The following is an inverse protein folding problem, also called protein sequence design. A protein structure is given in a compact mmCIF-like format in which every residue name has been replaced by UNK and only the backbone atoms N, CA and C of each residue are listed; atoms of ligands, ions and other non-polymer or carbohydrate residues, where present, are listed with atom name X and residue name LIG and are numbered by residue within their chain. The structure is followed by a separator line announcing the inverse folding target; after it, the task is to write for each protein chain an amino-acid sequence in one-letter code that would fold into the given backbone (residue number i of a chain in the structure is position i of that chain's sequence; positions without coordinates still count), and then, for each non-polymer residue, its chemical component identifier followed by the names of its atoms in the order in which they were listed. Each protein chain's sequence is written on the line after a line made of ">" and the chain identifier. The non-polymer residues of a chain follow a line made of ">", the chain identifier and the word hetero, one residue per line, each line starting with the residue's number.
data_IF_907727147599
#
_entry.id   IF_907727147599
#
_cell.length_a   1.000
_cell.length_b   1.000
_cell.length_c   1.000
_cell.angle_alpha   90.00
_cell.angle_beta   90.00
_cell.angle_gamma   90.00
#
_symmetry.space_group_name_H-M   'P 1'
#
loop_
_entity.id
_entity.type
_entity.pdbx_description
1 polymer ?
#
# COMPACT_ATOMS: atom_id res chain seq x y z
N UNK A 1 -21.24 -10.60 13.75
CA UNK A 1 -20.28 -10.85 13.42
C UNK A 1 -19.14 -9.72 12.99
N UNK A 2 -18.22 -9.78 13.10
CA UNK A 2 -16.85 -8.43 12.65
C UNK A 2 -16.80 -9.13 11.23
N UNK A 3 -16.96 -7.58 9.90
CA UNK A 3 -16.73 -8.05 9.02
C UNK A 3 -15.76 -6.99 8.50
N UNK A 4 -14.62 -7.14 7.51
CA UNK A 4 -14.08 -6.09 7.30
C UNK A 4 -15.00 -5.34 6.34
N UNK A 5 -14.77 -4.02 6.16
CA UNK A 5 -15.28 -2.81 4.93
C UNK A 5 -14.40 -2.01 4.03
N UNK A 6 -14.95 -1.81 3.08
CA UNK A 6 -13.93 -1.01 2.15
C UNK A 6 -14.40 0.38 2.47
N UNK A 7 -13.24 0.86 3.02
CA UNK A 7 -13.05 2.26 3.27
C UNK A 7 -13.53 3.60 2.15
N UNK A 8 -14.18 4.64 2.37
CA UNK A 8 -14.61 5.50 1.86
C UNK A 8 -12.92 5.93 1.21
N UNK A 9 -13.14 6.50 -0.21
CA UNK A 9 -11.68 7.62 -0.39
C UNK A 9 -12.00 9.17 0.40
N UNK A 10 -10.55 8.73 0.77
CA UNK A 10 -10.84 10.37 1.93
C UNK A 10 -10.47 11.53 0.97
N UNK A 11 -11.03 11.57 -0.23
CA UNK A 11 -10.96 12.86 -0.87
C UNK A 11 -11.97 12.22 -2.71
N UNK A 12 -12.13 13.51 -3.31
CA UNK A 12 -13.19 12.75 -4.37
C UNK A 12 -12.63 12.10 -5.47
N UNK A 13 -12.79 11.46 -6.40
CA UNK A 13 -12.52 10.47 -7.59
C UNK A 13 -11.50 11.14 -7.93
N UNK A 14 -11.92 12.45 -8.70
CA UNK A 14 -11.25 13.62 -9.13
C UNK A 14 -10.28 14.50 -8.80
N UNK A 15 -9.77 14.08 -7.47
CA UNK A 15 -8.75 15.03 -6.52
C UNK A 15 -7.63 14.32 -7.02
N UNK A 16 -7.22 13.41 -7.22
CA UNK A 16 -5.65 13.29 -7.76
C UNK A 16 -5.13 13.91 -9.10
N UNK A 17 -6.70 14.18 -10.18
CA UNK A 17 -5.87 14.71 -11.28
C UNK A 17 -4.60 15.73 -11.09
N UNK A 18 -4.11 15.82 -12.29
CA UNK A 18 -4.06 14.90 -13.08
C UNK A 18 -2.46 13.98 -13.38
N UNK A 19 -2.36 13.57 -12.10
CA UNK A 19 -1.54 12.57 -11.55
C UNK A 19 -2.36 11.15 -12.19
N UNK A 20 -3.10 10.68 -11.43
CA UNK A 20 -4.04 9.55 -11.59
C UNK A 20 -5.54 10.12 -12.11
N UNK A 21 -5.83 9.43 -12.94
CA UNK A 21 -7.07 10.05 -13.38
C UNK A 21 -8.54 9.23 -12.73
N UNK A 22 -9.85 9.71 -13.18
CA UNK A 22 -10.78 9.75 -11.92
C UNK A 22 -11.22 8.38 -12.87
N UNK A 23 -11.05 7.80 -14.00
CA UNK A 23 -11.74 6.32 -14.36
C UNK A 23 -11.13 5.68 -13.40
N UNK A 24 -9.90 5.76 -13.48
CA UNK A 24 -8.78 5.02 -12.67
C UNK A 24 -9.03 4.83 -10.82
N UNK A 25 -9.51 5.85 -10.59
CA UNK A 25 -9.90 6.22 -9.28
C UNK A 25 -11.07 5.15 -8.86
N UNK A 26 -12.58 5.25 -9.38
CA UNK A 26 -13.47 4.81 -9.62
C UNK A 26 -13.50 3.07 -10.17
N UNK A 27 -12.43 2.28 -10.68
CA UNK A 27 -12.65 1.54 -10.83
C UNK A 27 -11.37 0.53 -9.54
N UNK A 28 -10.66 1.34 -9.15
CA UNK A 28 -9.44 0.68 -8.53
C UNK A 28 -10.12 0.60 -7.07
N UNK A 29 -10.60 1.51 -6.70
CA UNK A 29 -11.30 1.76 -5.55
C UNK A 29 -12.81 0.71 -5.41
N UNK A 30 -13.57 1.42 -6.21
CA UNK A 30 -15.00 0.48 -6.49
C UNK A 30 -15.15 -1.04 -6.98
N UNK A 31 -14.12 -1.72 -7.60
CA UNK A 31 -13.99 -2.37 -8.43
C UNK A 31 -12.59 -3.28 -7.64
N UNK A 32 -11.72 -3.07 -7.64
CA UNK A 32 -10.68 -3.86 -7.29
C UNK A 32 -10.71 -4.00 -5.69
N UNK A 33 -10.42 -2.69 -5.19
CA UNK A 33 -10.03 -3.14 -3.50
C UNK A 33 -11.43 -3.70 -2.88
N UNK A 34 -12.76 -2.84 -3.28
CA UNK A 34 -14.11 -3.41 -3.50
C UNK A 34 -14.05 -5.59 -3.12
N UNK A 35 -13.67 -5.85 -4.60
CA UNK A 35 -13.68 -7.07 -4.34
C UNK A 35 -12.79 -7.92 -3.51
N UNK A 36 -11.43 -7.04 -3.36
CA UNK A 36 -10.92 -7.90 -2.20
C UNK A 36 -11.32 -8.22 -0.53
N UNK A 37 -12.22 -7.50 -0.31
CA UNK A 37 -12.63 -7.08 0.63
C UNK A 37 -13.87 -7.95 0.63
N UNK A 38 -14.81 -8.22 -0.17
CA UNK A 38 -15.54 -9.12 -0.70
C UNK A 38 -15.32 -10.39 -0.20
N UNK A 39 -14.27 -10.72 -0.52
CA UNK A 39 -13.97 -12.26 -1.17
C UNK A 39 -12.93 -12.39 0.13
N UNK A 40 -11.65 -11.32 0.69
CA UNK A 40 -11.90 -11.50 2.56
C UNK A 40 -13.13 -12.06 3.43
N UNK A 41 -13.82 -11.37 3.06
CA UNK A 41 -14.89 -11.94 4.15
C UNK A 41 -15.74 -13.25 3.90
N UNK A 42 -15.50 -13.49 2.56
CA UNK A 42 -15.85 -15.02 2.02
C UNK A 42 -15.31 -16.09 3.07
N UNK A 43 -14.11 -15.80 2.66
CA UNK A 43 -12.94 -17.05 3.11
C UNK A 43 -12.66 -17.05 4.99
N UNK A 44 -13.19 -16.11 5.06
CA UNK A 44 -13.38 -15.95 6.73
C UNK A 44 -14.54 -16.51 7.40
N UNK A 45 -16.09 -16.30 6.80
CA UNK A 45 -17.21 -17.32 6.48
C UNK A 45 -16.61 -18.66 7.17
N UNK A 46 -15.92 -19.55 6.75
CA UNK A 46 -15.16 -20.61 6.69
C UNK A 46 -14.87 -21.15 7.97
N UNK A 47 -14.46 -19.73 8.76
CA UNK A 47 -13.91 -19.89 10.46
C UNK A 47 -13.95 -19.06 11.06
N UNK A 48 -14.86 -18.99 11.30
CA UNK A 48 -15.71 -17.86 12.63
C UNK A 48 -14.75 -17.12 13.37
N UNK A 49 -13.79 -17.80 14.01
CA UNK A 49 -12.84 -17.53 15.12
C UNK A 49 -12.01 -16.58 14.75
N UNK A 50 -12.22 -16.52 13.31
CA UNK A 50 -11.05 -15.40 12.80
C UNK A 50 -11.92 -14.48 12.31
N UNK A 51 -12.68 -14.15 12.30
CA UNK A 51 -13.99 -13.10 11.91
C UNK A 51 -13.33 -12.30 12.99
N UNK A 52 -13.06 -12.11 14.29
CA UNK A 52 -12.66 -10.99 15.41
C UNK A 52 -11.58 -10.98 15.71
N UNK A 53 -10.47 -10.90 14.60
CA UNK A 53 -8.82 -10.85 14.25
C UNK A 53 -9.07 -9.74 13.40
N UNK A 54 -8.34 -8.82 13.68
CA UNK A 54 -7.80 -7.76 12.74
C UNK A 54 -7.38 -7.96 11.77
N UNK A 55 -7.28 -7.17 10.82
CA UNK A 55 -6.61 -7.72 9.43
C UNK A 55 -4.89 -7.23 9.35
N UNK A 56 -4.50 -6.81 9.91
CA UNK A 56 -3.00 -6.80 10.38
C UNK A 56 -3.09 -8.06 11.43
N UNK A 57 -3.22 -8.23 12.39
CA UNK A 57 -3.18 -10.05 13.14
C UNK A 57 -3.53 -11.25 11.89
N UNK A 58 -4.20 -11.07 11.01
CA UNK A 58 -3.83 -11.64 10.56
C UNK A 58 -3.51 -12.29 8.84
N UNK A 59 -2.83 -11.20 8.77
CA UNK A 59 -1.43 -10.61 7.51
C UNK A 59 -0.27 -10.79 8.18
N UNK A 60 0.45 -10.41 9.92
CA UNK A 60 1.42 -10.52 10.34
C UNK A 60 1.55 -11.82 11.08
N UNK A 61 0.61 -12.96 11.32
CA UNK A 61 0.22 -14.54 10.96
C UNK A 61 -0.31 -15.13 10.27
N UNK A 62 0.04 -14.84 9.23
CA UNK A 62 -0.61 -15.46 8.03
C UNK A 62 -0.04 -17.18 7.70
N UNK A 63 0.56 -17.28 8.32
CA UNK A 63 1.14 -18.55 8.24
C UNK A 63 0.58 -19.65 8.99
N UNK A 64 -0.09 -19.06 10.38
CA UNK A 64 -1.59 -19.69 11.20
C UNK A 64 -2.69 -19.34 10.59
N UNK A 65 -2.96 -18.95 9.65
CA UNK A 65 -4.35 -18.89 9.21
C UNK A 65 -4.56 -20.43 8.51
N UNK A 66 -5.62 -21.13 8.79
CA UNK A 66 -5.89 -22.32 8.29
C UNK A 66 -5.48 -22.36 6.67
N UNK A 67 -4.94 -23.60 6.47
CA UNK A 67 -4.45 -23.88 4.94
C UNK A 67 -5.64 -24.08 3.72
N UNK A 68 -6.77 -24.07 4.26
CA UNK A 68 -8.05 -24.40 3.28
C UNK A 68 -8.47 -22.99 2.75
N UNK A 69 -7.82 -21.75 3.52
CA UNK A 69 -8.32 -20.15 3.29
C UNK A 69 -7.16 -19.47 3.13
N UNK A 70 -5.67 -20.09 3.30
CA UNK A 70 -5.01 -19.01 3.96
C UNK A 70 -4.16 -18.03 2.41
N UNK A 71 -4.39 -19.04 1.66
CA UNK A 71 -3.98 -18.36 -0.29
C UNK A 71 -4.86 -17.02 -0.17
N UNK A 72 -6.56 -17.60 0.09
CA UNK A 72 -7.67 -16.65 -0.29
C UNK A 72 -7.38 -15.10 0.72
N UNK A 73 -7.07 -15.64 2.03
CA UNK A 73 -6.42 -14.66 3.05
C UNK A 73 -5.49 -13.83 2.82
N UNK A 74 -4.59 -14.20 2.33
CA UNK A 74 -2.97 -13.95 1.65
C UNK A 74 -3.50 -12.26 0.54
N UNK A 75 -4.01 -13.33 -0.44
CA UNK A 75 -4.58 -12.62 -1.82
C UNK A 75 -5.74 -11.28 -1.60
N UNK A 76 -6.35 -11.47 -0.85
CA UNK A 76 -7.75 -10.70 -0.80
C UNK A 76 -7.55 -9.57 0.72
N UNK A 77 -6.78 -10.43 1.83
CA UNK A 77 -6.66 -9.52 2.84
C UNK A 77 -5.06 -8.37 2.69
N UNK A 78 -4.21 -8.96 1.80
CA UNK A 78 -2.90 -8.13 1.51
C UNK A 78 -3.54 -7.03 0.30
N UNK A 79 -4.57 -7.68 -0.09
CA UNK A 79 -4.85 -6.29 -1.64
C UNK A 79 -5.80 -5.74 -0.58
N UNK A 80 -6.64 -5.96 0.34
CA UNK A 80 -7.30 -4.82 1.39
C UNK A 80 -6.75 -4.09 2.18
N UNK A 81 -5.41 -4.93 2.27
CA UNK A 81 -4.90 -3.78 4.02
C UNK A 81 -3.88 -2.89 2.87
N UNK A 82 -3.33 -3.02 1.37
CA UNK A 82 -2.55 -2.30 0.98
C UNK A 82 -3.40 -1.45 0.17
N UNK A 83 -4.52 -1.50 -0.30
CA UNK A 83 -5.13 -0.35 -0.74
C UNK A 83 -5.92 0.57 0.34
N UNK A 84 -6.04 -0.01 1.27
CA UNK A 84 -6.37 1.04 2.31
C UNK A 84 -4.82 1.99 2.79
N UNK A 85 -3.97 1.53 3.01
CA UNK A 85 -2.84 2.88 3.09
C UNK A 85 -2.59 3.29 2.18
N UNK A 86 -2.49 2.74 0.96
CA UNK A 86 -2.47 3.47 -0.13
C UNK A 86 -3.55 4.39 -0.73
N UNK A 87 -4.96 4.95 -0.18
CA UNK A 87 -5.72 5.94 -0.40
C UNK A 87 -5.07 6.76 0.85
N UNK A 88 -4.70 6.19 1.78
CA UNK A 88 -4.62 7.73 2.85
C UNK A 88 -3.11 8.12 2.40
N UNK A 89 -1.86 7.39 2.09
CA UNK A 89 -0.56 8.25 1.78
C UNK A 89 -0.78 8.56 0.32
N UNK A 90 -2.16 9.19 -0.13
CA UNK A 90 -2.40 9.91 -1.21
C UNK A 90 -3.34 11.10 -0.58
N UNK A 91 -3.34 12.49 -1.40
CA UNK A 91 -3.79 13.67 -0.94
C UNK A 91 -3.73 14.79 -2.13
N UNK A 92 -4.53 15.37 -2.85
CA UNK A 92 -5.07 16.10 -3.65
C UNK A 92 -3.85 17.45 -3.60
N UNK A 93 -3.84 17.26 -1.96
CA UNK A 93 -2.89 18.65 -1.42
C UNK A 93 -0.90 18.03 -0.94
N UNK A 94 -1.20 16.50 -1.73
CA UNK A 94 0.48 16.24 -1.69
C UNK A 94 1.54 16.49 -2.59
N UNK A 95 2.85 15.77 -2.59
CA UNK A 95 4.02 16.23 -3.30
C UNK A 95 4.73 16.80 -2.07
N UNK A 96 5.70 17.47 -2.70
CA UNK A 96 6.59 17.94 -1.48
C UNK A 96 7.77 17.45 -1.21
N UNK A 97 8.22 17.44 0.32
CA UNK A 97 8.96 17.12 0.88
C UNK A 97 8.83 16.26 2.15
N UNK A 98 9.10 15.21 2.65
CA UNK A 98 9.17 14.58 3.89
C UNK A 98 9.61 15.78 4.80
N UNK A 99 9.12 15.48 6.02
CA UNK A 99 9.67 16.65 7.23
C UNK A 99 9.81 16.10 8.32
N UNK A 100 10.63 16.33 9.39
CA UNK A 100 10.89 15.92 10.88
C UNK A 100 11.53 14.89 10.91
N UNK A 101 11.24 13.93 11.72
CA UNK A 101 11.59 12.67 12.31
C UNK A 101 12.12 12.04 11.13
N UNK A 102 10.61 11.61 10.32
CA UNK A 102 10.99 11.30 8.54
C UNK A 102 11.95 11.34 7.88
N UNK A 103 12.19 12.75 7.74
CA UNK A 103 13.32 13.50 6.96
C UNK A 103 14.63 13.27 7.68
N UNK A 104 14.82 13.24 8.74
CA UNK A 104 15.73 12.84 9.15
C UNK A 104 16.26 11.40 8.99
N UNK A 105 15.30 10.38 9.31
CA UNK A 105 15.52 8.90 9.20
C UNK A 105 16.04 8.63 7.46
N UNK A 106 15.23 9.28 6.34
CA UNK A 106 15.51 8.84 4.84
C UNK A 106 16.47 9.56 4.74
N UNK A 107 17.40 11.07 5.29
CA UNK A 107 17.89 11.43 5.33
C UNK A 107 19.85 10.40 5.69
N UNK A 108 19.36 10.03 6.89
CA UNK A 108 20.49 8.53 7.46
C UNK A 108 20.55 7.30 7.32
N UNK A 109 19.21 6.76 6.39
CA UNK A 109 19.12 5.58 5.61
C UNK A 109 20.03 5.80 3.84
N UNK A 110 19.55 6.60 3.56
CA UNK A 110 19.44 6.49 2.13
C UNK A 110 20.50 7.85 1.51
N UNK A 111 21.04 8.89 2.63
CA UNK A 111 21.42 9.71 2.24
C UNK A 111 20.74 11.05 1.77
N UNK A 112 19.86 11.04 1.11
CA UNK A 112 18.79 12.36 0.70
C UNK A 112 17.37 11.58 0.29
N UNK A 113 16.30 12.65 0.10
CA UNK A 113 15.16 12.09 -0.84
C UNK A 113 15.09 12.01 -1.80
N UNK A 114 16.05 12.22 -2.40
CA UNK A 114 16.12 11.76 -4.09
C UNK A 114 16.63 10.53 -4.21
N UNK A 115 16.95 10.12 -3.16
CA UNK A 115 18.07 8.78 -3.13
C UNK A 115 16.68 7.71 -2.38
N UNK A 116 15.97 8.39 -1.46
CA UNK A 116 14.85 7.27 -1.10
C UNK A 116 13.81 6.77 -2.75
N UNK A 117 13.51 8.41 -3.31
CA UNK A 117 12.80 8.11 -4.30
C UNK A 117 13.20 7.48 -5.43
N UNK A 118 14.67 7.61 -6.21
CA UNK A 118 15.36 6.81 -6.64
C UNK A 118 15.37 5.18 -6.70
N UNK A 119 15.47 4.99 -4.95
CA UNK A 119 15.19 3.33 -4.87
C UNK A 119 13.88 2.66 -5.06
N UNK A 120 13.03 3.63 -4.76
CA UNK A 120 10.73 3.01 -4.44
C UNK A 120 11.27 3.05 -6.21
N UNK A 121 11.33 4.43 -6.88
CA UNK A 121 11.13 3.88 -8.37
C UNK A 121 11.93 2.85 -8.87
N UNK A 122 13.03 2.54 -8.66
CA UNK A 122 13.63 1.45 -9.29
C UNK A 122 12.67 -0.24 -8.73
N UNK A 123 12.80 -0.34 -7.40
CA UNK A 123 12.00 -1.40 -7.21
C UNK A 123 10.79 -1.31 -7.48
N UNK A 124 9.50 -0.37 -8.04
CA UNK A 124 8.66 -0.14 -8.44
C UNK A 124 8.68 -0.67 -10.19
N UNK A 125 9.77 0.10 -10.54
CA UNK A 125 9.64 -0.32 -12.73
C UNK A 125 10.42 -1.75 -12.30
N UNK A 126 11.35 -1.83 -11.66
CA UNK A 126 11.90 -3.61 -12.12
C UNK A 126 11.29 -4.50 -11.74
N UNK A 127 10.00 -4.25 -10.72
CA UNK A 127 9.37 -5.38 -10.07
C UNK A 127 8.09 -6.01 -11.57
N UNK A 128 8.91 -7.53 -12.01
CA UNK A 128 8.05 -7.85 -13.32
C UNK A 128 6.93 -8.40 -12.44
N UNK A 129 6.00 -7.91 -13.50
CA UNK A 129 4.47 -8.24 -13.40
C UNK A 129 3.87 -7.43 -12.36
N UNK A 130 3.10 -7.84 -11.44
CA UNK A 130 2.15 -7.42 -10.25
C UNK A 130 2.81 -7.17 -9.35
N UNK A 131 2.66 -6.02 -8.54
CA UNK A 131 2.82 -5.91 -7.55
C UNK A 131 3.36 -4.81 -7.18
N UNK A 132 3.75 -4.38 -5.70
CA UNK A 132 3.97 -2.91 -4.90
C UNK A 132 5.48 -2.81 -4.72
N UNK A 133 5.90 -1.47 -4.79
CA UNK A 133 6.95 -0.86 -3.59
C UNK A 133 6.81 -0.38 -2.45
N UNK A 134 7.63 -0.27 -1.70
CA UNK A 134 7.53 -0.26 -0.10
C UNK A 134 8.88 0.85 0.02
N UNK A 135 7.73 1.35 1.03
CA UNK A 135 9.15 2.11 2.23
C UNK A 135 8.59 1.42 3.63
N UNK A 136 9.31 0.68 4.29
CA UNK A 136 8.93 0.11 5.44
C UNK A 136 9.67 0.53 6.31
N UNK A 137 9.39 0.15 7.51
CA UNK A 137 9.79 0.54 9.28
C UNK A 137 10.45 -0.96 9.64
N UNK A 138 11.43 -1.42 9.61
CA UNK A 138 11.84 -3.08 10.43
C UNK A 138 11.58 -2.74 11.58
N UNK A 139 11.52 -4.36 11.93
CA UNK A 139 11.58 -4.18 14.07
C UNK A 139 12.31 -3.55 14.72
N UNK A 140 13.67 -3.51 14.30
CA UNK A 140 14.71 -2.41 14.74
C UNK A 140 14.63 -1.08 14.80
N UNK A 141 13.30 -0.53 14.00
CA UNK A 141 13.17 0.63 13.96
C UNK A 141 13.69 1.79 12.16
N UNK A 142 14.48 0.61 11.65
CA UNK A 142 15.34 1.52 10.47
C UNK A 142 14.50 1.45 9.48
N UNK A 143 14.66 1.74 8.19
CA UNK A 143 13.72 1.95 7.02
C UNK A 143 14.69 1.05 5.99
N UNK A 144 13.80 0.34 5.08
CA UNK A 144 14.19 -0.28 4.37
C UNK A 144 13.27 -0.22 2.80
N UNK A 145 13.67 -0.34 1.69
CA UNK A 145 13.00 -0.04 0.48
C UNK A 145 12.91 -1.51 0.30
N UNK A 146 11.67 -2.21 -0.35
CA UNK A 146 11.64 -3.17 -1.39
C UNK A 146 10.27 -3.68 -2.37
N UNK A 147 10.64 -4.29 -2.73
CA UNK A 147 9.34 -4.59 -3.74
C UNK A 147 8.15 -5.81 -3.45
N UNK A 148 7.14 -6.14 -3.47
CA UNK A 148 6.46 -7.42 -3.19
C UNK A 148 5.50 -7.99 -4.30
N UNK A 149 5.90 -9.23 -4.61
CA UNK A 149 4.53 -9.40 -5.61
C UNK A 149 3.35 -9.48 -5.42
N UNK A 150 2.33 -9.41 -5.80
CA UNK A 150 0.95 -9.45 -6.31
C UNK A 150 0.52 -8.52 -4.84
N UNK A 151 -0.18 -9.27 -4.31
CA UNK A 151 -0.63 -7.93 -3.45
C UNK A 151 -0.58 -8.97 -1.61
N UNK A 152 1.16 -9.41 -1.55
CA UNK A 152 1.89 -9.69 -0.09
C UNK A 152 2.47 -8.42 0.42
N UNK A 153 1.96 -8.14 1.38
CA UNK A 153 2.56 -7.42 2.27
C UNK A 153 3.53 -7.28 3.60
N UNK A 154 4.23 -6.06 3.27
CA UNK A 154 5.75 -6.17 4.19
C UNK A 154 4.73 -6.52 5.61
N UNK A 155 3.81 -6.78 5.81
CA UNK A 155 3.28 -7.11 7.30
C UNK A 155 3.53 -8.67 7.68
N UNK A 156 3.70 -9.00 6.05
CA UNK A 156 3.94 -10.87 6.36
C UNK A 156 5.15 -11.34 6.52
N UNK A 157 6.05 -10.63 6.74
CA UNK A 157 7.36 -10.56 6.43
C UNK A 157 7.99 -9.58 8.11
N UNK A 158 7.09 -9.06 8.70
CA UNK A 158 7.44 -8.83 10.06
C UNK A 158 7.62 -6.80 10.44
N UNK A 159 7.80 -6.55 8.51
CA UNK A 159 7.74 -4.87 8.74
C UNK A 159 6.75 -4.43 8.53
N UNK A 160 6.74 -2.90 8.93
CA UNK A 160 5.20 -1.82 9.18
C UNK A 160 5.72 -1.44 8.01
N UNK A 161 4.92 -1.59 6.84
CA UNK A 161 4.63 -0.43 5.66
C UNK A 161 3.81 0.99 6.05
N UNK A 162 4.65 1.74 5.53
CA UNK A 162 4.10 3.66 5.67
C UNK A 162 4.15 3.94 4.41
N UNK A 163 4.53 3.88 3.93
CA UNK A 163 4.25 3.69 2.00
C UNK A 163 4.46 3.15 0.96
N UNK A 164 3.52 3.29 0.19
CA UNK A 164 3.54 1.83 -0.95
C UNK A 164 2.96 2.47 -2.15
N UNK A 165 3.71 2.16 -3.45
CA UNK A 165 2.69 2.58 -4.69
C UNK A 165 2.46 1.26 -5.44
N UNK A 166 1.19 1.06 -5.93
CA UNK A 166 0.85 -0.04 -6.08
C UNK A 166 1.24 -0.08 -7.66
N UNK A 167 1.79 -1.16 -8.12
CA UNK A 167 2.53 -1.19 -9.77
C UNK A 167 1.81 -2.44 -10.43
N UNK A 168 0.40 -2.52 -10.16
CA UNK A 168 -0.14 -3.32 -10.86
C UNK A 168 -1.08 -2.87 -12.05
N UNK A 169 -0.83 -2.97 -13.38
CA UNK A 169 -1.38 -2.06 -14.76
C UNK A 169 -2.52 -1.41 -14.12
N UNK A 170 -3.66 -2.39 -13.43
CA UNK A 170 -4.99 -1.41 -13.56
C UNK A 170 -5.03 -0.42 -12.52
N UNK A 171 -4.06 0.16 -11.79
CA UNK A 171 -3.38 1.25 -11.04
C UNK A 171 -3.21 2.45 -11.95
N UNK A 172 -2.60 1.95 -13.13
CA UNK A 172 -1.89 2.90 -13.89
C UNK A 172 -2.36 3.26 -15.84
N UNK A 173 -2.85 2.18 -16.13
CA UNK A 173 -2.38 1.90 -17.66
C UNK A 173 -3.68 2.82 -18.49
N UNK A 174 -4.73 2.79 -17.50
CA UNK A 174 -6.08 3.54 -18.65
C UNK A 174 -5.52 5.25 -18.81
N UNK A 175 -4.32 5.84 -17.97
CA UNK A 175 -3.87 7.10 -18.55
C UNK A 175 -2.17 6.81 -19.27
N UNK A 176 -1.81 5.69 -18.51
CA UNK A 176 -0.27 5.58 -18.93
C UNK A 176 0.09 4.47 -19.67
N UNK A 177 -0.81 3.83 -20.32
CA UNK A 177 -0.65 2.44 -20.61
C UNK A 177 0.57 1.22 -20.40
N UNK A 178 1.65 1.28 -21.00
CA UNK A 178 2.32 0.97 -20.49
C UNK A 178 3.52 1.53 -19.66
N UNK A 179 3.55 2.59 -19.91
CA UNK A 179 4.60 3.89 -19.43
C UNK A 179 4.63 3.83 -17.97
N UNK A 180 4.55 2.73 -17.15
CA UNK A 180 4.95 2.48 -15.52
C UNK A 180 6.27 3.83 -14.95
N UNK A 181 7.33 3.88 -15.57
CA UNK A 181 8.03 4.81 -15.15
C UNK A 181 7.58 6.24 -15.30
N UNK A 182 6.25 6.53 -15.89
CA UNK A 182 5.88 7.93 -16.18
C UNK A 182 4.55 8.15 -14.97
N UNK A 183 4.22 6.85 -14.69
CA UNK A 183 3.53 6.38 -13.45
C UNK A 183 4.09 6.80 -12.30
N UNK A 184 5.44 6.46 -12.38
CA UNK A 184 5.55 6.65 -10.92
C UNK A 184 6.53 7.77 -10.46
N UNK A 185 6.98 8.97 -11.51
CA UNK A 185 7.61 9.73 -11.79
C UNK A 185 6.46 11.06 -11.17
N UNK A 186 4.90 10.48 -11.54
CA UNK A 186 4.15 11.70 -11.44
C UNK A 186 3.19 11.46 -9.96
N UNK A 187 3.33 10.30 -9.44
CA UNK A 187 2.49 9.62 -8.32
C UNK A 187 3.34 10.29 -7.38
N UNK A 188 4.58 11.09 -7.10
CA UNK A 188 5.08 11.44 -5.97
C UNK A 188 4.52 13.08 -5.94
N UNK A 189 3.53 13.47 -6.99
CA UNK A 189 2.97 14.87 -6.46
C UNK A 189 1.90 14.76 -5.98
N UNK A 190 0.92 13.57 -5.48
CA UNK A 190 -0.19 13.14 -4.27
C UNK A 190 0.41 12.85 -3.20
N UNK A 191 1.91 12.40 -2.75
CA UNK A 191 2.11 11.73 -1.65
C UNK A 191 1.76 12.41 -0.57
N UNK A 192 0.99 11.66 0.34
CA UNK A 192 0.97 12.88 1.34
C UNK A 192 2.30 12.62 2.63
N UNK A 193 3.02 13.24 2.69
CA UNK A 193 3.98 13.73 4.08
C UNK A 193 3.33 13.35 4.93
N UNK A 194 2.48 14.30 5.43
CA UNK A 194 2.27 14.32 6.66
C UNK A 194 1.62 13.00 7.17
N UNK A 195 0.83 12.28 6.50
CA UNK A 195 0.10 10.89 6.80
C UNK A 195 1.82 10.12 6.76
N UNK A 196 2.46 10.13 6.04
CA UNK A 196 3.44 8.62 5.81
C UNK A 196 4.25 9.65 7.26
N UNK A 197 4.53 10.66 7.38
CA UNK A 197 5.21 10.50 8.62
C UNK A 197 4.82 10.34 9.68
N UNK A 198 3.32 10.53 10.36
CA UNK A 198 2.54 10.12 11.21
C UNK A 198 3.02 8.51 11.08
N UNK A 199 2.72 7.97 10.34
CA UNK A 199 2.58 6.59 10.17
C UNK A 199 4.19 6.00 10.71
N UNK A 200 5.19 6.80 9.86
CA UNK A 200 6.67 6.47 10.90
C UNK A 200 6.62 6.49 12.10
N UNK A 201 5.90 7.57 12.88
CA UNK A 201 5.94 8.24 14.24
C UNK A 201 5.01 6.67 15.16
N UNK A 202 4.07 6.39 14.76
CA UNK A 202 3.14 5.16 15.06
C UNK A 202 4.25 4.05 14.97
N UNK A 203 4.85 3.53 13.67
CA UNK A 203 5.85 2.15 13.40
C UNK A 203 6.60 2.15 14.55
N UNK A 204 7.41 2.96 14.75
CA UNK A 204 9.07 3.22 15.86
C UNK A 204 8.50 3.38 17.03
N UNK A 205 7.44 3.44 17.63
CA UNK A 205 7.01 3.88 18.44
C UNK A 205 6.98 2.24 20.06
#
# INVERSE_FOLDING_TARGET
>A
MAKHELPPLPYPPDALEPHIDTDTMNIHHGKHHAAYVNNLNAALEKHPDLQEKSLEDLLRNIDQVPEDIRTAVRNNGGGHHNHSLFWSIMSPNGGGNPTGALAEAINQQFGSFDALKEAINKAGATRFGSGWAWLVVKPDGSLAVYSTANQDSPLMQGDTPILGVDVWEHAYYLKYQNRRPDYLQAWWNVVNWEEVGRRYEAARS
#
